data_IF_811507192620
#
_entry.id   IF_811507192620
#
_cell.length_a   1.000
_cell.length_b   1.000
_cell.length_c   1.000
_cell.angle_alpha   90.00
_cell.angle_beta   90.00
_cell.angle_gamma   90.00
#
_symmetry.space_group_name_H-M   'P 1'
#
loop_
_entity.id
_entity.type
_entity.pdbx_description
1 polymer ?
#
# COMPACT_ATOMS: atom_id res chain seq x y z
N UNK A 1 -0.77 -2.40 -4.91
CA UNK A 1 -1.52 -1.20 -5.15
C UNK A 1 -2.61 -1.55 -5.79
N UNK A 2 -2.67 -2.53 -6.54
CA UNK A 2 -4.23 -2.67 -6.81
C UNK A 2 -5.36 -2.91 -6.18
N UNK A 3 -4.68 -3.64 -5.23
CA UNK A 3 -6.19 -3.50 -4.31
C UNK A 3 -6.51 -2.00 -3.39
N UNK A 4 -5.61 -1.17 -3.42
CA UNK A 4 -6.35 0.47 -3.28
C UNK A 4 -6.67 1.24 -4.26
N UNK A 5 -6.56 1.05 -5.47
CA UNK A 5 -7.17 1.14 -6.43
C UNK A 5 -8.63 0.81 -6.39
N UNK A 6 -8.82 -0.43 -6.21
CA UNK A 6 -9.46 -1.37 -5.95
C UNK A 6 -11.05 -0.54 -4.85
N UNK A 7 -10.22 -0.03 -3.61
CA UNK A 7 -10.86 0.36 -2.45
C UNK A 7 -11.26 1.83 -2.78
N UNK A 8 -10.31 2.93 -3.62
CA UNK A 8 -10.77 4.37 -3.68
C UNK A 8 -11.87 4.23 -4.90
N UNK A 9 -12.02 3.14 -5.37
CA UNK A 9 -13.25 3.13 -6.58
C UNK A 9 -14.52 2.38 -6.26
N UNK A 10 -14.50 1.69 -4.77
CA UNK A 10 -15.36 1.35 -4.03
C UNK A 10 -16.67 2.43 -3.08
N UNK A 11 -17.67 2.58 -3.76
CA UNK A 11 -18.96 3.24 -2.94
C UNK A 11 -18.92 2.76 -1.79
N UNK A 12 -19.55 1.53 -1.69
CA UNK A 12 -19.19 0.46 -0.38
C UNK A 12 -18.63 0.74 1.02
N UNK A 13 -17.30 1.31 0.61
CA UNK A 13 -16.11 1.00 1.53
C UNK A 13 -16.22 2.51 2.02
N UNK A 14 -16.56 3.72 1.08
CA UNK A 14 -16.21 4.83 1.25
C UNK A 14 -17.58 5.56 2.36
N UNK A 15 -19.04 4.47 1.98
CA UNK A 15 -19.57 5.03 2.99
C UNK A 15 -19.74 4.16 4.16
N UNK A 16 -19.22 3.37 3.98
CA UNK A 16 -19.13 2.79 5.20
C UNK A 16 -18.09 3.04 6.40
N UNK A 17 -16.82 3.83 5.60
CA UNK A 17 -16.10 4.18 6.92
C UNK A 17 -16.11 5.67 6.75
N UNK A 18 -16.59 6.42 5.86
CA UNK A 18 -17.54 7.96 6.34
C UNK A 18 -16.16 8.95 5.42
N UNK A 19 -16.07 10.18 4.61
CA UNK A 19 -15.35 10.68 3.81
C UNK A 19 -14.19 10.70 4.28
N UNK A 20 -14.07 11.99 5.24
CA UNK A 20 -12.99 12.28 6.13
C UNK A 20 -11.92 10.91 6.25
N UNK A 21 -12.44 9.64 6.76
CA UNK A 21 -11.46 8.94 6.93
C UNK A 21 -10.90 7.78 6.26
N UNK A 22 -12.16 8.12 4.97
CA UNK A 22 -11.67 7.21 3.58
C UNK A 22 -10.31 7.76 3.10
N UNK A 23 -10.42 8.91 2.60
CA UNK A 23 -9.54 9.59 2.32
C UNK A 23 -7.83 9.67 3.18
N UNK A 24 -7.63 9.75 4.65
CA UNK A 24 -6.95 9.38 5.61
C UNK A 24 -6.37 8.08 5.45
N UNK A 25 -7.52 7.10 5.09
CA UNK A 25 -6.74 5.51 5.13
C UNK A 25 -6.16 5.61 3.54
N UNK A 26 -6.49 5.84 2.99
CA UNK A 26 -6.24 5.73 1.21
C UNK A 26 -4.61 6.94 1.45
N UNK A 27 -4.63 7.37 2.11
CA UNK A 27 -3.51 8.54 1.66
C UNK A 27 -2.34 7.70 2.57
N UNK A 28 -2.76 7.04 4.07
CA UNK A 28 -1.65 6.43 4.84
C UNK A 28 -1.30 5.30 4.01
N UNK A 29 -2.05 4.61 3.62
CA UNK A 29 -1.42 3.60 2.66
C UNK A 29 -1.07 3.54 1.56
N UNK A 30 -0.87 4.62 0.94
CA UNK A 30 -0.18 5.39 -0.62
C UNK A 30 1.04 5.61 -0.02
N UNK A 31 1.55 6.10 1.17
CA UNK A 31 2.62 6.45 2.11
C UNK A 31 3.32 5.00 2.33
N UNK A 32 2.51 4.03 3.12
CA UNK A 32 3.24 2.92 3.41
C UNK A 32 3.48 2.07 2.35
N UNK A 33 2.90 1.89 0.78
CA UNK A 33 3.20 1.27 -0.18
C UNK A 33 4.39 2.03 -0.69
N UNK A 34 4.46 3.44 -0.54
CA UNK A 34 5.73 3.83 -1.35
C UNK A 34 6.94 3.66 -0.63
N UNK A 35 7.04 3.60 0.72
CA UNK A 35 8.32 3.25 1.78
C UNK A 35 8.20 1.34 1.41
N UNK A 36 7.28 0.88 1.29
CA UNK A 36 7.62 -0.14 1.08
C UNK A 36 8.41 -0.76 -0.49
N UNK A 37 7.79 -0.09 -1.65
CA UNK A 37 8.32 -0.29 -2.84
C UNK A 37 9.95 0.15 -3.00
N UNK A 38 10.13 1.08 -2.22
CA UNK A 38 11.82 1.41 -1.80
C UNK A 38 12.83 0.34 -0.75
N UNK A 39 12.06 -0.38 0.34
CA UNK A 39 12.88 -0.32 0.57
C UNK A 39 12.96 -2.01 0.36
N UNK A 40 14.77 -2.09 0.26
CA UNK A 40 15.10 -3.89 0.44
C UNK A 40 15.08 -4.46 1.29
N UNK A 41 14.30 -5.70 1.14
CA UNK A 41 13.94 -6.56 2.47
C UNK A 41 15.56 -7.56 3.07
N UNK A 42 15.42 -8.39 3.83
CA UNK A 42 16.12 -8.53 3.93
C UNK A 42 16.23 -10.17 3.34
N UNK A 43 14.61 -10.89 3.22
CA UNK A 43 14.45 -11.78 1.99
C UNK A 43 15.25 -11.50 0.59
N UNK A 44 14.80 -10.31 -0.14
CA UNK A 44 15.82 -9.84 -1.01
C UNK A 44 17.29 -10.10 -1.20
N UNK A 45 17.62 -9.34 -0.12
CA UNK A 45 19.21 -9.71 0.52
C UNK A 45 19.61 -10.95 0.01
N UNK A 46 19.49 -11.89 0.95
CA UNK A 46 19.70 -13.27 1.23
C UNK A 46 19.19 -13.89 -0.13
N UNK A 47 18.37 -13.60 -1.33
CA UNK A 47 17.99 -14.29 -2.32
C UNK A 47 19.39 -13.94 -3.46
N UNK A 48 19.46 -12.47 -3.52
CA UNK A 48 20.22 -12.03 -4.86
C UNK A 48 21.83 -11.87 -4.35
N UNK A 49 21.86 -11.52 -3.27
CA UNK A 49 23.32 -11.35 -2.89
C UNK A 49 24.06 -12.58 -3.10
N UNK A 50 23.98 -13.48 -2.36
CA UNK A 50 24.86 -14.62 -2.68
C UNK A 50 25.20 -15.43 -4.31
N UNK A 51 24.27 -14.79 -5.10
CA UNK A 51 23.89 -15.33 -6.27
C UNK A 51 24.69 -14.26 -7.74
N UNK A 52 25.58 -13.04 -6.96
CA UNK A 52 26.25 -11.96 -7.69
C UNK A 52 27.61 -12.72 -7.09
#
# INVERSE_FOLDING_TARGET
YEALIAVQGSKLVRETLGEHVFDKFVENKKVEWDRFRIHVSQFEIDRYLPML
#
